data_IF_543386535658
#
_entry.id   IF_543386535658
#
_cell.length_a   1.000
_cell.length_b   1.000
_cell.length_c   1.000
_cell.angle_alpha   90.00
_cell.angle_beta   90.00
_cell.angle_gamma   90.00
#
_symmetry.space_group_name_H-M   'P 1'
#
loop_
_entity.id
_entity.type
_entity.pdbx_description
1 polymer ?
#
# COMPACT_ATOMS: atom_id res chain seq x y z
N UNK A 1 23.22 5.74 0.26
CA UNK A 1 21.64 5.58 -0.03
C UNK A 1 20.87 4.50 1.24
N UNK A 2 21.23 3.79 1.95
CA UNK A 2 20.58 3.10 2.58
C UNK A 2 19.38 3.82 3.34
N UNK A 3 19.68 5.18 3.91
CA UNK A 3 18.15 5.79 4.40
C UNK A 3 17.27 6.45 3.38
N UNK A 4 17.98 6.10 2.03
CA UNK A 4 16.43 6.32 0.82
C UNK A 4 15.60 5.46 1.08
N UNK A 5 16.56 4.24 0.73
CA UNK A 5 15.67 3.09 0.83
C UNK A 5 14.99 2.52 2.36
N UNK A 6 15.22 2.72 3.34
CA UNK A 6 14.38 2.81 4.51
C UNK A 6 13.16 3.83 4.58
N UNK A 7 13.90 5.29 4.15
CA UNK A 7 12.77 6.26 4.53
C UNK A 7 11.32 5.69 3.15
N UNK A 8 11.63 5.10 2.22
CA UNK A 8 10.92 4.51 1.13
C UNK A 8 9.91 3.40 1.79
N UNK A 9 10.60 2.30 2.13
CA UNK A 9 10.01 1.50 2.63
C UNK A 9 8.93 1.38 3.94
N UNK A 10 9.99 2.42 4.83
CA UNK A 10 8.63 3.18 6.34
C UNK A 10 7.48 3.46 5.67
N UNK A 11 7.65 4.56 4.47
CA UNK A 11 6.86 5.28 3.87
C UNK A 11 5.50 4.79 3.86
N UNK A 12 5.93 3.63 2.38
CA UNK A 12 5.14 2.79 1.74
C UNK A 12 4.36 2.05 2.64
N UNK A 13 5.29 1.19 3.87
CA UNK A 13 4.31 0.82 4.97
C UNK A 13 3.73 1.70 5.93
N UNK A 14 3.93 2.70 6.42
CA UNK A 14 3.07 3.60 6.83
C UNK A 14 1.98 3.80 6.05
N UNK A 15 1.57 4.37 4.81
CA UNK A 15 0.40 3.84 3.90
C UNK A 15 -0.37 3.10 4.59
N UNK A 16 0.32 1.53 3.60
CA UNK A 16 -0.64 0.08 3.54
C UNK A 16 -1.23 0.03 5.19
N UNK A 17 -0.46 0.57 6.04
CA UNK A 17 -1.28 0.43 7.35
C UNK A 17 -2.50 1.18 7.81
N UNK A 18 -2.54 2.11 6.85
CA UNK A 18 -3.54 3.36 6.91
C UNK A 18 -5.41 2.25 6.91
N UNK A 19 -5.27 1.20 6.24
CA UNK A 19 -6.19 0.29 5.61
C UNK A 19 -6.83 -0.34 7.08
N UNK A 20 -5.60 -0.46 7.65
CA UNK A 20 -6.14 -1.81 8.81
C UNK A 20 -6.84 -1.00 9.75
N UNK A 21 -7.32 0.01 9.50
CA UNK A 21 -8.16 0.65 10.44
C UNK A 21 -9.74 0.20 10.26
N UNK A 22 -9.81 -0.30 9.23
CA UNK A 22 -10.89 -0.90 8.48
C UNK A 22 -11.27 -2.24 8.73
N UNK A 23 -10.50 -2.51 9.51
CA UNK A 23 -10.84 -3.99 10.05
C UNK A 23 -11.40 -3.83 11.34
N UNK A 24 -11.59 -2.67 11.95
CA UNK A 24 -12.43 -2.59 12.82
C UNK A 24 -13.33 -2.56 13.42
N UNK A 25 -14.60 -1.72 11.78
CA UNK A 25 -15.83 -1.67 11.96
C UNK A 25 -16.50 -1.30 10.15
N UNK A 26 -17.41 -1.88 10.12
CA UNK A 26 -17.80 -0.86 8.81
C UNK A 26 -17.88 0.24 8.41
N UNK A 27 -18.51 1.19 9.78
CA UNK A 27 -17.77 2.53 9.60
C UNK A 27 -16.70 3.01 9.21
N UNK A 28 -15.80 2.33 9.44
CA UNK A 28 -14.55 2.66 9.52
C UNK A 28 -14.41 2.57 8.22
N UNK A 29 -14.50 1.81 7.22
CA UNK A 29 -14.81 1.36 5.93
C UNK A 29 -15.32 2.43 5.08
N UNK A 30 -16.62 2.95 5.91
CA UNK A 30 -17.31 3.85 4.82
C UNK A 30 -16.23 4.91 4.94
N UNK A 31 -15.97 5.30 6.34
CA UNK A 31 -14.76 6.35 6.32
C UNK A 31 -13.37 6.63 5.24
N UNK A 32 -13.13 5.63 4.83
CA UNK A 32 -11.65 5.12 4.11
C UNK A 32 -12.17 5.50 2.86
N UNK A 33 -12.94 4.59 2.38
CA UNK A 33 -13.52 4.31 0.89
C UNK A 33 -14.57 4.81 0.67
N UNK A 34 -15.65 5.19 1.07
CA UNK A 34 -16.92 5.68 1.12
C UNK A 34 -17.79 4.80 0.47
N UNK A 35 -17.72 3.19 1.16
CA UNK A 35 -18.31 2.66 0.51
C UNK A 35 -19.27 1.74 1.93
N UNK A 36 -20.72 1.74 1.37
CA UNK A 36 -21.54 1.09 2.43
C UNK A 36 -21.37 -0.18 2.47
N UNK A 37 -21.13 -1.03 3.08
CA UNK A 37 -20.95 -2.52 3.33
C UNK A 37 -21.87 -2.96 4.17
N UNK A 38 -23.15 -2.88 3.29
CA UNK A 38 -24.68 -3.37 3.61
C UNK A 38 -24.76 -4.75 3.91
N UNK A 39 -24.30 -5.44 2.87
CA UNK A 39 -24.32 -7.08 2.68
C UNK A 39 -22.65 -7.38 3.88
N UNK A 40 -23.41 -8.18 4.71
CA UNK A 40 -22.48 -9.11 5.14
C UNK A 40 -21.03 -9.50 4.49
N UNK A 41 -20.96 -9.96 3.78
CA UNK A 41 -19.93 -11.12 2.51
C UNK A 41 -19.25 -9.40 2.42
N UNK A 42 -19.49 -8.79 1.60
CA UNK A 42 -18.68 -7.51 1.27
C UNK A 42 -18.06 -6.95 2.50
N UNK A 43 -18.56 -6.70 3.41
CA UNK A 43 -17.93 -6.45 5.18
C UNK A 43 -17.25 -7.10 5.43
N UNK A 44 -17.23 -8.50 5.45
CA UNK A 44 -16.49 -9.77 5.96
C UNK A 44 -14.86 -9.58 4.57
N UNK A 45 -15.41 -8.94 3.63
CA UNK A 45 -14.13 -9.63 2.13
C UNK A 45 -13.10 -7.71 2.81
N UNK A 46 -14.12 -6.76 3.34
CA UNK A 46 -13.05 -5.78 2.67
C UNK A 46 -12.51 -5.23 4.21
N UNK A 47 -12.82 -6.16 4.81
CA UNK A 47 -12.39 -6.18 6.80
C UNK A 47 -11.08 -6.90 6.81
N UNK A 48 -11.21 -8.16 5.83
CA UNK A 48 -9.94 -9.30 5.66
C UNK A 48 -9.11 -8.59 4.85
N UNK A 49 -9.74 -7.64 3.59
CA UNK A 49 -8.38 -6.84 2.75
C UNK A 49 -7.97 -5.65 3.66
N UNK A 50 -8.53 -5.43 4.58
CA UNK A 50 -8.07 -4.33 5.74
C UNK A 50 -6.67 -4.93 6.57
N UNK A 51 -6.83 -6.32 7.25
CA UNK A 51 -5.74 -7.06 7.67
C UNK A 51 -4.70 -7.22 6.63
N UNK A 52 -5.04 -7.45 5.52
CA UNK A 52 -4.08 -8.32 4.66
C UNK A 52 -2.90 -6.98 4.25
N UNK A 53 -4.12 -5.98 3.99
CA UNK A 53 -2.69 -4.39 4.32
C UNK A 53 -2.25 -3.81 5.22
N UNK A 54 -2.18 -4.39 6.31
CA UNK A 54 -1.87 -4.27 7.44
C UNK A 54 -0.40 -4.96 7.60
N UNK A 55 -0.80 -6.19 7.44
CA UNK A 55 0.38 -7.45 7.30
C UNK A 55 1.66 -7.20 6.43
N UNK A 56 0.77 -6.43 4.97
CA UNK A 56 1.92 -5.61 4.30
C UNK A 56 2.69 -4.52 4.44
N UNK A 57 1.72 -3.98 5.33
CA UNK A 57 2.28 -2.50 5.88
C UNK A 57 3.74 -3.00 6.79
N UNK A 58 3.23 -3.96 7.89
CA UNK A 58 3.82 -4.14 8.75
C UNK A 58 5.21 -4.72 7.98
N UNK A 59 5.05 -5.92 7.20
CA UNK A 59 6.22 -6.41 6.08
C UNK A 59 7.36 -5.31 5.45
N UNK A 60 6.46 -4.34 5.18
CA UNK A 60 7.48 -3.22 4.60
C UNK A 60 8.40 -2.55 5.52
N UNK A 61 7.59 -2.14 6.72
CA UNK A 61 8.52 -1.32 7.67
C UNK A 61 9.80 -2.79 7.91
N UNK A 62 9.24 -3.45 8.45
CA UNK A 62 10.12 -4.99 9.13
C UNK A 62 11.56 -4.97 7.73
N UNK A 63 11.18 -4.91 6.50
CA UNK A 63 11.92 -5.01 5.22
C UNK A 63 13.00 -3.66 5.52
N UNK A 64 12.34 -2.44 6.13
CA UNK A 64 13.34 -1.83 5.97
C UNK A 64 14.57 -1.50 6.14
N UNK A 65 14.69 -2.55 7.51
CA UNK A 65 15.35 -2.92 8.25
C UNK A 65 16.66 -3.79 8.55
N UNK A 66 15.95 -4.81 7.42
CA UNK A 66 16.77 -5.75 7.14
C UNK A 66 16.86 -6.23 5.91
N UNK A 67 18.10 -6.22 5.34
CA UNK A 67 18.33 -5.53 3.92
C UNK A 67 18.13 -6.88 2.74
N UNK A 68 18.54 -7.96 3.66
CA UNK A 68 18.06 -9.27 2.87
C UNK A 68 16.45 -9.68 1.99
N UNK A 69 15.46 -8.55 2.73
CA UNK A 69 14.28 -8.48 2.27
C UNK A 69 13.88 -7.47 1.45
N UNK A 70 14.61 -6.58 1.71
CA UNK A 70 14.65 -5.02 0.86
C UNK A 70 14.29 -5.52 -0.79
N UNK A 71 14.85 -6.26 -1.97
CA UNK A 71 14.41 -6.71 -3.16
C UNK A 71 13.01 -7.09 -2.78
N UNK A 72 12.75 -8.06 -1.98
CA UNK A 72 11.52 -8.74 -1.62
C UNK A 72 10.18 -7.72 -1.56
N UNK A 73 10.58 -6.56 -0.62
CA UNK A 73 9.47 -5.64 -0.69
C UNK A 73 9.67 -4.68 -1.28
N UNK A 74 10.33 -4.66 -2.41
CA UNK A 74 9.82 -3.45 -3.09
C UNK A 74 9.31 -3.97 -4.57
N UNK A 75 8.91 -5.59 -4.94
CA UNK A 75 8.95 -6.06 -5.82
C UNK A 75 7.24 -6.12 -4.96
N UNK A 76 7.00 -6.57 -3.80
CA UNK A 76 5.53 -6.78 -3.31
C UNK A 76 4.87 -5.35 -3.37
N UNK A 77 5.98 -4.35 -2.96
CA UNK A 77 5.28 -3.02 -2.73
C UNK A 77 4.58 -2.47 -4.53
N UNK A 78 5.56 -2.51 -5.50
CA UNK A 78 4.84 -2.16 -6.95
C UNK A 78 3.81 -3.07 -7.39
N UNK A 79 3.98 -4.45 -7.22
CA UNK A 79 2.65 -4.91 -7.44
C UNK A 79 1.49 -5.00 -6.31
N UNK A 80 1.33 -4.49 -5.39
CA UNK A 80 0.31 -3.93 -4.94
C UNK A 80 -0.25 -2.80 -5.41
N UNK A 81 0.36 -1.79 -5.33
CA UNK A 81 0.31 -0.26 -5.68
C UNK A 81 0.31 -0.05 -7.25
N UNK A 82 0.68 -0.88 -7.45
CA UNK A 82 0.39 -0.82 -9.20
C UNK A 82 -0.43 -0.99 -9.37
N UNK A 83 -1.27 -2.53 -9.23
CA UNK A 83 -2.33 -3.04 -9.50
C UNK A 83 -3.50 -2.37 -8.81
N UNK A 84 -3.34 -1.68 -8.36
CA UNK A 84 -4.47 -1.22 -7.30
C UNK A 84 -5.08 0.42 -8.55
N UNK A 85 -3.89 0.90 -8.48
CA UNK A 85 -3.45 1.96 -9.61
C UNK A 85 -4.24 1.66 -11.18
N UNK A 86 -3.78 0.38 -11.44
CA UNK A 86 -3.61 0.09 -12.70
C UNK A 86 -5.71 -0.35 -12.86
N UNK A 87 -5.95 -0.67 -11.77
CA UNK A 87 -7.71 -1.28 -11.61
C UNK A 87 -8.18 0.28 -11.21
N UNK A 88 -7.65 0.89 -10.64
CA UNK A 88 -8.86 2.53 -10.34
C UNK A 88 -8.58 3.27 -12.12
N UNK A 89 -7.71 3.17 -12.18
CA UNK A 89 -7.48 3.42 -14.08
C UNK A 89 -9.04 3.56 -14.69
N UNK A 90 -8.91 1.90 -14.59
CA UNK A 90 -10.31 1.21 -15.79
C UNK A 90 -11.46 1.27 -15.09
N UNK A 91 -11.38 1.63 -13.86
CA UNK A 91 -12.61 1.48 -13.06
C UNK A 91 -14.08 2.93 -13.61
N UNK A 92 -15.18 2.99 -14.11
CA UNK A 92 -15.90 4.11 -14.16
C UNK A 92 -16.24 4.18 -13.38
N UNK A 93 -16.63 5.50 -12.54
CA UNK A 93 -17.84 5.76 -11.67
C UNK A 93 -17.14 6.18 -10.61
N UNK A 94 -15.62 5.89 -9.99
CA UNK A 94 -14.84 5.34 -9.07
C UNK A 94 -15.38 6.81 -7.94
N UNK A 95 -15.86 6.51 -6.73
CA UNK A 95 -16.10 7.24 -5.43
C UNK A 95 -14.77 8.51 -5.25
N UNK A 96 -14.97 10.00 -4.79
CA UNK A 96 -14.06 10.10 -4.71
C UNK A 96 -12.97 10.03 -3.53
N UNK A 97 -13.02 8.87 -2.48
CA UNK A 97 -12.22 8.54 -1.48
C UNK A 97 -11.59 7.71 -2.29
N UNK A 98 -11.66 6.63 -2.99
CA UNK A 98 -10.95 5.75 -3.81
C UNK A 98 -10.06 6.64 -4.52
N UNK A 99 -10.63 7.80 -5.27
CA UNK A 99 -10.12 7.96 -5.97
C UNK A 99 -8.75 8.66 -5.80
N UNK A 100 -8.91 9.39 -4.38
CA UNK A 100 -7.81 9.92 -3.72
C UNK A 100 -6.55 8.64 -3.00
N UNK A 101 -6.98 7.46 -2.68
CA UNK A 101 -5.97 6.10 -2.47
C UNK A 101 -5.74 5.62 -3.54
N UNK A 102 -6.01 6.09 -4.81
CA UNK A 102 -5.30 5.90 -6.34
C UNK A 102 -4.64 6.85 -6.86
N UNK A 103 -4.25 8.12 -6.25
CA UNK A 103 -4.12 9.48 -6.30
C UNK A 103 -2.52 8.68 -5.10
N UNK A 104 -2.64 8.64 -3.54
CA UNK A 104 -1.23 8.34 -2.93
C UNK A 104 -1.27 7.04 -3.55
N UNK A 105 -1.47 6.29 -3.82
CA UNK A 105 -0.81 4.71 -4.71
C UNK A 105 0.14 5.14 -6.10
N UNK A 106 -0.46 5.89 -6.96
CA UNK A 106 0.38 6.84 -7.69
C UNK A 106 1.46 7.62 -7.60
N UNK A 107 1.31 7.95 -6.73
CA UNK A 107 2.64 9.08 -5.76
C UNK A 107 3.63 7.62 -5.27
N UNK A 108 2.95 7.20 -4.33
CA UNK A 108 3.62 5.52 -4.05
C UNK A 108 5.13 5.20 -4.97
N UNK A 109 4.04 4.86 -6.17
CA UNK A 109 5.14 4.15 -6.93
C UNK A 109 6.35 5.16 -7.95
N UNK A 110 6.05 6.36 -7.64
CA UNK A 110 7.58 7.42 -8.01
C UNK A 110 7.93 7.44 -6.57
N UNK A 111 8.15 7.55 -5.33
CA UNK A 111 8.85 6.89 -4.16
C UNK A 111 9.36 5.56 -4.13
N UNK A 112 8.49 4.70 -4.65
CA UNK A 112 9.07 3.35 -5.00
C UNK A 112 10.23 3.47 -5.78
N UNK A 113 10.42 3.88 -6.86
CA UNK A 113 10.96 3.94 -7.85
C UNK A 113 12.37 4.67 -7.87
N UNK A 114 12.04 5.61 -6.87
CA UNK A 114 13.75 6.24 -6.33
C UNK A 114 14.01 5.50 -5.67
N UNK A 115 13.60 4.84 -4.17
CA UNK A 115 14.31 4.01 -3.58
C UNK A 115 14.65 2.79 -4.06
N UNK A 116 14.34 2.16 -5.36
CA UNK A 116 14.75 0.82 -6.12
C UNK A 116 15.79 1.17 -6.53
N UNK A 117 15.77 2.78 -7.66
CA UNK A 117 16.80 2.80 -8.11
C UNK A 117 18.27 3.40 -7.04
N UNK A 118 18.15 3.58 -5.71
CA UNK A 118 18.82 3.59 -4.51
C UNK A 118 19.23 1.56 -4.14
N UNK A 119 18.45 1.27 -4.58
CA UNK A 119 18.74 -0.41 -3.65
C UNK A 119 19.49 -0.77 -4.87
N UNK A 120 19.55 -0.80 -6.34
CA UNK A 120 19.92 -1.36 -7.28
C UNK A 120 21.46 -0.46 -7.50
N UNK A 121 21.46 1.08 -7.00
CA UNK A 121 23.19 1.28 -6.93
C UNK A 121 23.96 0.69 -5.89
N UNK A 122 23.01 0.70 -5.03
CA UNK A 122 23.88 0.36 -3.52
C UNK A 122 24.12 -1.24 -3.69
N UNK A 123 23.83 -2.59 -4.33
CA UNK A 123 24.26 -3.79 -4.92
C UNK A 123 25.73 -3.33 -5.71
N UNK A 124 25.54 -2.39 -7.00
CA UNK A 124 26.70 -2.49 -7.47
C UNK A 124 27.89 -1.66 -7.29
N UNK A 125 27.97 -1.27 -5.88
CA UNK A 125 29.29 -0.19 -5.33
C UNK A 125 29.96 -1.03 -4.38
#
# INVERSE_FOLDING_TARGET
MKLLIQFTLVLTGIVHLLPLSGAISALQLKRLYGVEADEISVALLLRHRAVLFGLIGAFFIYAAFEPAWQPVAFIAGFVAVGSFVCLGWFARGVNPQIARVVKIDAALIVVLGAGAIALIGNVLA
#
